data_IF_440414079866
#
_entry.id   IF_440414079866
#
_cell.length_a   1.000
_cell.length_b   1.000
_cell.length_c   1.000
_cell.angle_alpha   90.00
_cell.angle_beta   90.00
_cell.angle_gamma   90.00
#
_symmetry.space_group_name_H-M   'P 1'
#
loop_
_entity.id
_entity.type
_entity.pdbx_description
1 polymer ?
#
# COMPACT_ATOMS: atom_id res chain seq x y z
N UNK A 1 88.20 49.55 -36.21
CA UNK A 1 87.16 49.97 -34.92
C UNK A 1 85.95 49.58 -35.36
N UNK A 2 84.86 48.82 -35.29
CA UNK A 2 83.60 48.72 -35.14
C UNK A 2 82.97 48.84 -36.35
N UNK A 3 82.33 47.78 -36.90
CA UNK A 3 81.17 48.67 -37.98
C UNK A 3 79.66 48.99 -37.47
N UNK A 4 78.84 49.65 -38.06
CA UNK A 4 77.62 49.93 -37.78
C UNK A 4 76.29 48.90 -37.81
N UNK A 5 75.70 48.70 -36.78
CA UNK A 5 74.43 47.52 -36.64
C UNK A 5 73.54 48.17 -37.90
N UNK A 6 73.06 47.01 -38.77
CA UNK A 6 72.11 47.69 -39.71
C UNK A 6 70.96 47.30 -38.73
N UNK A 7 69.84 48.03 -38.67
CA UNK A 7 68.33 47.57 -37.83
C UNK A 7 67.71 47.22 -39.36
N UNK A 8 66.87 45.66 -38.49
CA UNK A 8 66.14 44.83 -39.25
C UNK A 8 64.52 44.95 -39.03
N UNK A 9 64.29 46.27 -39.97
CA UNK A 9 62.71 45.82 -39.91
C UNK A 9 62.63 44.56 -40.48
N UNK A 10 62.01 44.21 -39.39
CA UNK A 10 61.23 42.63 -39.60
C UNK A 10 59.88 43.01 -40.29
N UNK A 11 59.85 42.85 -41.65
CA UNK A 11 58.72 42.87 -42.36
C UNK A 11 58.08 41.83 -41.75
N UNK A 12 57.18 41.52 -40.69
CA UNK A 12 56.15 40.08 -40.70
C UNK A 12 54.98 40.32 -41.87
N UNK A 13 55.02 39.22 -42.67
CA UNK A 13 53.94 39.20 -43.58
C UNK A 13 52.93 39.00 -43.14
N UNK A 14 51.73 40.15 -43.25
CA UNK A 14 50.42 40.43 -42.77
C UNK A 14 49.66 39.54 -43.40
N UNK A 15 49.73 38.58 -42.54
CA UNK A 15 48.40 37.31 -43.57
C UNK A 15 46.95 37.82 -43.03
N UNK A 16 46.45 38.79 -44.03
CA UNK A 16 45.38 39.27 -43.96
C UNK A 16 44.98 38.32 -44.97
N UNK A 17 44.14 37.80 -44.43
CA UNK A 17 43.24 36.36 -44.82
C UNK A 17 42.01 36.81 -43.93
N UNK A 18 41.23 37.76 -43.63
CA UNK A 18 40.08 37.74 -43.39
C UNK A 18 38.74 37.07 -44.21
N UNK A 19 39.25 35.80 -44.70
CA UNK A 19 38.23 35.01 -45.02
C UNK A 19 36.99 35.03 -44.68
N UNK A 20 36.21 35.10 -45.05
CA UNK A 20 34.60 34.94 -44.53
C UNK A 20 34.12 33.37 -44.65
N UNK A 21 33.51 32.81 -43.52
CA UNK A 21 33.59 31.36 -43.51
C UNK A 21 32.72 30.78 -44.55
N UNK A 22 33.29 29.64 -45.69
CA UNK A 22 33.13 29.46 -46.63
C UNK A 22 31.73 28.81 -46.62
N UNK A 23 30.61 29.00 -47.69
CA UNK A 23 29.04 28.54 -47.31
C UNK A 23 28.72 27.12 -46.77
N UNK A 24 29.51 25.88 -47.32
CA UNK A 24 30.10 25.08 -46.41
C UNK A 24 30.51 25.14 -45.18
N UNK A 25 31.27 25.52 -44.93
CA UNK A 25 31.98 25.96 -43.25
C UNK A 25 30.70 26.06 -42.17
N UNK A 26 29.86 26.85 -42.68
CA UNK A 26 28.52 27.51 -42.10
C UNK A 26 27.53 26.66 -41.82
N UNK A 27 27.41 25.74 -42.74
CA UNK A 27 26.16 24.62 -43.45
C UNK A 27 26.82 23.29 -42.45
N UNK A 28 28.30 22.89 -42.62
CA UNK A 28 28.45 21.73 -41.45
C UNK A 28 28.36 22.64 -40.03
N UNK A 29 28.84 23.76 -39.51
CA UNK A 29 29.07 24.16 -38.64
C UNK A 29 27.52 24.49 -37.49
N UNK A 30 26.46 24.51 -38.57
CA UNK A 30 24.86 24.77 -38.23
C UNK A 30 24.52 22.82 -37.86
N UNK A 31 24.40 22.38 -38.90
CA UNK A 31 23.88 20.82 -38.75
C UNK A 31 25.06 19.85 -37.63
N UNK A 32 25.81 20.50 -37.26
CA UNK A 32 26.58 20.12 -35.86
C UNK A 32 25.98 20.05 -34.44
N UNK A 33 25.90 21.77 -34.91
CA UNK A 33 24.97 22.44 -33.49
C UNK A 33 23.65 22.28 -33.04
N UNK A 34 22.71 21.86 -34.88
CA UNK A 34 21.50 21.28 -34.47
C UNK A 34 21.41 19.93 -33.68
N UNK A 35 22.49 18.83 -34.17
CA UNK A 35 22.59 17.44 -33.88
C UNK A 35 22.93 17.54 -32.01
N UNK A 36 23.80 18.42 -31.91
CA UNK A 36 24.30 18.51 -30.57
C UNK A 36 22.90 19.30 -29.43
N UNK A 37 22.26 20.16 -29.81
CA UNK A 37 21.49 20.99 -29.18
C UNK A 37 20.17 19.57 -29.42
N UNK A 38 20.02 18.78 -30.55
CA UNK A 38 18.88 18.22 -30.31
C UNK A 38 19.43 16.76 -29.24
N UNK A 39 20.35 16.35 -29.33
CA UNK A 39 20.94 14.79 -28.49
C UNK A 39 20.61 16.32 -26.91
N UNK A 40 21.22 16.96 -26.60
CA UNK A 40 21.18 17.72 -25.40
C UNK A 40 19.68 18.02 -24.88
N UNK A 41 18.85 18.25 -25.93
CA UNK A 41 17.51 18.15 -25.40
C UNK A 41 16.60 16.96 -24.74
N UNK A 42 17.04 16.20 -25.97
CA UNK A 42 16.42 14.68 -25.70
C UNK A 42 17.24 14.11 -24.53
N UNK A 43 18.14 14.13 -23.95
CA UNK A 43 18.81 13.63 -22.86
C UNK A 43 18.34 14.55 -21.14
N UNK A 44 18.00 15.65 -22.26
CA UNK A 44 17.41 16.86 -20.73
C UNK A 44 15.92 16.74 -20.81
N UNK A 45 15.09 16.08 -21.51
CA UNK A 45 14.01 15.43 -21.96
C UNK A 45 13.72 14.04 -20.72
N UNK A 46 14.74 12.99 -21.31
CA UNK A 46 15.11 11.87 -20.45
C UNK A 46 15.34 11.79 -18.98
N UNK A 47 16.21 12.75 -18.77
CA UNK A 47 16.34 13.07 -17.50
C UNK A 47 15.84 13.46 -16.92
N UNK A 48 14.73 14.86 -16.73
CA UNK A 48 13.87 15.63 -16.54
C UNK A 48 12.39 14.46 -16.37
N UNK A 49 12.40 13.57 -17.30
CA UNK A 49 10.47 12.55 -17.10
C UNK A 49 11.39 11.33 -15.69
N UNK A 50 12.92 10.92 -16.19
CA UNK A 50 13.00 10.03 -15.05
C UNK A 50 13.74 10.77 -13.46
N UNK A 51 13.51 12.07 -13.69
CA UNK A 51 13.35 13.01 -12.36
C UNK A 51 12.65 12.88 -11.41
N UNK A 52 11.48 13.07 -12.27
CA UNK A 52 9.80 13.09 -11.32
C UNK A 52 9.83 11.82 -11.00
N UNK A 53 10.68 10.55 -11.38
CA UNK A 53 10.83 9.42 -10.68
C UNK A 53 11.74 9.15 -9.57
N UNK A 54 12.61 10.15 -8.97
CA UNK A 54 13.31 9.59 -7.91
C UNK A 54 11.89 10.12 -6.74
N UNK A 55 11.06 9.05 -6.38
CA UNK A 55 10.86 8.48 -5.14
C UNK A 55 11.80 9.24 -3.85
N UNK A 56 11.29 10.60 -3.19
CA UNK A 56 11.60 10.58 -1.78
C UNK A 56 11.61 9.59 -1.05
N UNK A 57 12.86 8.84 -0.87
CA UNK A 57 13.09 7.70 0.29
C UNK A 57 13.49 8.11 1.56
N UNK A 58 12.65 8.00 2.62
CA UNK A 58 12.55 8.17 3.83
C UNK A 58 13.23 7.31 4.88
N UNK A 59 14.28 7.54 5.49
CA UNK A 59 14.06 6.37 6.46
C UNK A 59 12.91 7.04 7.74
N UNK A 60 12.28 5.60 7.75
CA UNK A 60 10.79 5.70 8.59
C UNK A 60 11.41 5.10 10.17
N UNK A 61 11.56 5.82 11.23
CA UNK A 61 11.68 5.25 12.40
C UNK A 61 10.10 4.12 12.95
N UNK A 62 9.55 2.87 13.13
CA UNK A 62 9.00 2.09 13.34
C UNK A 62 9.00 1.49 14.66
N UNK A 63 10.29 1.34 15.37
CA UNK A 63 11.03 0.71 16.65
C UNK A 63 11.23 -0.87 15.98
N UNK A 64 12.09 -0.66 16.68
CA UNK A 64 12.44 -2.68 16.34
C UNK A 64 11.04 -3.62 16.49
N UNK A 65 10.25 -3.80 17.70
CA UNK A 65 9.58 -4.68 17.82
C UNK A 65 8.26 -4.24 16.04
N UNK A 66 8.38 -3.44 15.71
CA UNK A 66 7.48 -3.63 14.33
C UNK A 66 8.21 -4.14 12.99
N UNK A 67 9.29 -3.74 13.41
CA UNK A 67 10.44 -4.19 12.12
C UNK A 67 10.74 -5.45 12.16
N UNK A 68 10.78 -6.08 13.55
CA UNK A 68 10.87 -7.68 13.73
C UNK A 68 9.68 -8.36 13.13
N UNK A 69 8.79 -7.63 13.69
CA UNK A 69 7.45 -8.06 13.24
C UNK A 69 6.88 -8.14 11.70
N UNK A 70 7.04 -6.78 11.20
CA UNK A 70 6.68 -6.52 9.76
C UNK A 70 7.81 -7.32 8.99
N UNK A 71 9.07 -7.46 8.96
CA UNK A 71 9.86 -8.10 8.26
C UNK A 71 11.17 -9.03 8.66
N UNK A 72 10.82 -9.39 10.00
CA UNK A 72 11.64 -9.98 10.29
C UNK A 72 13.55 -9.19 10.50
N UNK A 73 13.48 -7.81 10.77
CA UNK A 73 14.51 -6.45 10.65
C UNK A 73 14.78 -6.86 12.13
N UNK A 74 16.05 -6.69 12.23
CA UNK A 74 17.02 -6.53 14.00
C UNK A 74 17.11 -5.02 13.90
N UNK A 75 16.07 -4.15 13.27
CA UNK A 75 16.45 -2.61 13.19
C UNK A 75 14.80 -2.03 13.52
N UNK A 76 15.47 -0.44 13.80
CA UNK A 76 14.02 0.16 14.05
C UNK A 76 13.49 1.25 13.04
N UNK A 77 14.51 0.51 12.32
CA UNK A 77 13.73 1.95 11.01
C UNK A 77 14.02 1.27 9.35
N UNK A 78 13.12 1.90 8.61
CA UNK A 78 12.70 1.35 7.23
C UNK A 78 12.67 2.28 6.20
N UNK A 79 13.61 2.05 5.41
CA UNK A 79 13.89 2.76 4.34
C UNK A 79 12.53 2.69 3.23
N UNK A 80 11.52 3.53 3.15
CA UNK A 80 10.46 3.59 2.12
C UNK A 80 10.10 4.88 1.19
N UNK A 81 9.28 4.49 0.33
CA UNK A 81 9.09 5.81 -0.78
C UNK A 81 8.03 6.80 0.11
N UNK A 82 7.86 8.18 0.04
CA UNK A 82 6.85 8.94 -0.12
C UNK A 82 5.82 8.87 -1.25
N UNK A 83 4.32 8.71 -1.01
CA UNK A 83 3.60 8.76 -1.97
C UNK A 83 3.62 10.62 -2.02
N UNK A 84 3.12 10.83 -3.62
CA UNK A 84 2.86 9.90 -4.43
C UNK A 84 3.86 9.04 -5.16
N UNK A 85 4.30 8.04 -5.38
CA UNK A 85 5.00 7.31 -6.02
C UNK A 85 4.68 6.09 -6.97
N UNK A 86 4.69 6.42 -8.22
CA UNK A 86 3.94 4.95 -9.36
C UNK A 86 4.71 4.49 -9.68
N UNK A 87 5.98 4.14 -8.50
CA UNK A 87 6.77 2.83 -9.07
C UNK A 87 6.61 2.08 -8.44
N UNK A 88 5.46 2.25 -7.05
CA UNK A 88 5.32 0.97 -6.12
C UNK A 88 3.64 0.93 -6.50
N UNK A 89 3.18 1.58 -7.89
CA UNK A 89 1.83 1.41 -8.03
C UNK A 89 1.84 -0.62 -8.61
N UNK A 90 3.10 -0.53 -9.37
CA UNK A 90 3.22 -2.12 -9.50
C UNK A 90 3.17 -3.25 -8.55
N UNK A 91 3.80 -3.20 -7.73
CA UNK A 91 3.34 -4.06 -6.39
C UNK A 91 2.31 -4.06 -5.93
N UNK A 92 1.62 -2.52 -5.79
CA UNK A 92 -0.21 -2.78 -4.85
C UNK A 92 -0.83 -3.62 -6.38
N UNK A 93 -0.62 -3.63 -8.12
CA UNK A 93 -1.42 -4.67 -8.80
C UNK A 93 -1.16 -5.97 -8.44
N UNK A 94 0.32 -6.26 -8.44
CA UNK A 94 0.43 -7.72 -7.99
C UNK A 94 0.19 -7.91 -6.65
N UNK A 95 0.39 -7.45 -5.84
CA UNK A 95 -0.73 -7.86 -4.24
C UNK A 95 -1.94 -7.96 -4.69
N UNK A 96 -2.62 -7.33 -5.19
CA UNK A 96 -4.36 -7.25 -5.49
C UNK A 96 -4.49 -8.52 -6.55
N UNK A 97 -3.60 -8.56 -7.54
CA UNK A 97 -3.51 -10.02 -8.19
C UNK A 97 -3.48 -11.28 -6.97
N UNK A 98 -2.55 -11.54 -6.61
CA UNK A 98 -2.51 -12.40 -5.45
C UNK A 98 -3.24 -12.72 -4.95
N UNK A 99 -3.47 -11.49 -4.03
CA UNK A 99 -4.81 -11.87 -3.05
C UNK A 99 -6.16 -12.20 -4.15
N UNK A 100 -6.69 -11.77 -4.87
CA UNK A 100 -7.47 -12.53 -5.55
C UNK A 100 -7.37 -13.67 -6.29
N UNK A 101 -6.03 -14.35 -6.60
CA UNK A 101 -5.96 -15.45 -6.35
C UNK A 101 -6.05 -16.40 -5.15
N UNK A 102 -5.48 -15.85 -4.07
CA UNK A 102 -5.91 -16.94 -3.07
C UNK A 102 -7.28 -16.32 -2.26
N UNK A 103 -7.94 -15.64 -2.97
CA UNK A 103 -9.17 -15.63 -2.19
C UNK A 103 -10.08 -16.80 -3.27
N UNK A 104 -9.93 -16.95 -4.51
CA UNK A 104 -10.30 -17.78 -5.71
C UNK A 104 -10.30 -19.30 -4.80
N UNK A 105 -9.07 -19.62 -4.08
CA UNK A 105 -8.32 -21.07 -3.66
C UNK A 105 -9.52 -21.13 -2.45
N UNK A 106 -10.02 -19.45 -1.35
CA UNK A 106 -10.30 -19.87 -0.10
C UNK A 106 -11.71 -20.36 -0.07
N UNK A 107 -12.01 -21.14 0.97
CA UNK A 107 -13.50 -21.38 1.52
C UNK A 107 -14.33 -20.19 2.73
N UNK A 108 -13.66 -19.65 2.98
CA UNK A 108 -13.43 -18.87 3.84
C UNK A 108 -12.65 -17.05 3.82
N UNK A 109 -13.35 -15.69 4.03
CA UNK A 109 -12.53 -14.89 4.47
C UNK A 109 -12.66 -13.98 5.52
N UNK A 110 -11.77 -14.25 6.65
CA UNK A 110 -12.29 -12.94 7.71
C UNK A 110 -10.78 -12.15 8.43
N UNK A 111 -11.26 -11.13 7.96
CA UNK A 111 -11.09 -9.94 8.32
C UNK A 111 -11.24 -9.70 9.96
N UNK A 112 -10.29 -9.26 10.46
CA UNK A 112 -10.19 -8.96 12.24
C UNK A 112 -9.62 -7.54 12.44
N UNK A 113 -10.33 -6.96 13.14
CA UNK A 113 -9.88 -5.39 13.27
C UNK A 113 -8.26 -5.47 14.43
N UNK A 114 -7.55 -5.04 14.70
CA UNK A 114 -6.47 -4.88 15.60
C UNK A 114 -5.89 -3.21 16.23
N UNK A 115 -5.13 -3.53 16.97
CA UNK A 115 -4.68 -1.67 17.82
C UNK A 115 -3.26 -2.13 17.15
N UNK A 116 -2.59 -3.11 17.61
CA UNK A 116 -1.41 -3.64 17.99
C UNK A 116 -0.93 -4.51 17.10
N UNK A 117 0.35 -4.84 17.07
CA UNK A 117 1.01 -5.72 16.13
C UNK A 117 0.36 -7.11 16.13
N UNK A 118 0.37 -7.60 14.76
CA UNK A 118 -0.21 -9.15 15.27
C UNK A 118 1.33 -10.53 14.99
N UNK A 119 0.75 -11.20 15.85
CA UNK A 119 2.17 -12.18 16.49
C UNK A 119 0.94 -13.73 15.34
N UNK A 120 -0.35 -13.84 14.96
CA UNK A 120 -0.77 -15.15 15.00
C UNK A 120 -0.96 -15.28 13.39
N UNK A 121 -0.35 -15.70 12.95
CA UNK A 121 0.17 -16.36 11.42
C UNK A 121 0.29 -17.85 11.45
N UNK A 122 -0.90 -18.34 11.58
CA UNK A 122 -0.48 -19.93 11.33
C UNK A 122 -0.91 -20.36 10.41
N UNK A 123 -0.58 -21.97 9.63
CA UNK A 123 -0.99 -22.38 8.26
C UNK A 123 -2.11 -23.74 9.25
N UNK A 124 -2.22 -23.68 10.05
CA UNK A 124 -2.88 -25.09 10.26
C UNK A 124 -3.84 -24.66 12.29
N UNK A 125 -4.86 -24.86 12.23
CA UNK A 125 -5.74 -24.01 13.29
C UNK A 125 -6.53 -25.69 13.65
N UNK A 126 -6.03 -25.74 15.15
CA UNK A 126 -7.03 -27.32 15.48
C UNK A 126 -7.85 -27.15 16.20
N UNK A 127 -9.08 -27.81 15.43
CA UNK A 127 -10.49 -27.83 15.92
C UNK A 127 -10.37 -27.87 17.49
N UNK A 128 -11.15 -27.16 18.33
CA UNK A 128 -10.73 -27.31 19.98
C UNK A 128 -11.77 -28.40 20.40
N UNK A 129 -11.90 -29.79 19.54
CA UNK A 129 -12.82 -30.55 20.22
C UNK A 129 -12.02 -32.13 20.50
N UNK A 130 -12.37 -32.24 21.31
CA UNK A 130 -11.82 -33.94 21.81
C UNK A 130 -13.20 -34.78 21.61
N UNK A 131 -13.71 -34.42 20.92
CA UNK A 131 -15.22 -35.09 20.89
C UNK A 131 -15.65 -35.43 19.21
N UNK A 132 -15.00 -36.59 18.65
CA UNK A 132 -15.58 -36.94 16.99
C UNK A 132 -17.48 -36.80 16.88
N UNK A 133 -17.58 -36.60 17.90
CA UNK A 133 -19.35 -36.46 17.85
C UNK A 133 -19.56 -35.15 17.53
N UNK A 134 -18.91 -34.06 18.46
CA UNK A 134 -19.23 -32.58 18.73
C UNK A 134 -18.90 -31.67 17.26
N UNK A 135 -20.02 -31.14 16.57
CA UNK A 135 -20.18 -30.51 15.48
C UNK A 135 -19.60 -29.59 15.57
N UNK A 136 -18.68 -29.36 14.00
CA UNK A 136 -17.98 -27.92 14.29
C UNK A 136 -18.80 -26.43 14.32
N UNK A 137 -17.68 -25.75 15.19
CA UNK A 137 -18.26 -24.29 14.83
C UNK A 137 -18.41 -23.36 13.78
N UNK A 138 -19.64 -22.99 13.78
CA UNK A 138 -20.34 -22.05 12.41
C UNK A 138 -19.56 -21.07 12.73
N UNK A 139 -18.17 -20.84 11.79
CA UNK A 139 -17.63 -19.86 11.41
C UNK A 139 -18.42 -18.88 10.14
N UNK A 140 -19.83 -17.77 10.61
CA UNK A 140 -20.23 -17.55 9.44
C UNK A 140 -20.13 -15.71 9.71
N UNK A 141 -18.77 -15.89 10.64
CA UNK A 141 -18.84 -13.77 11.19
C UNK A 141 -17.59 -13.87 11.26
N UNK A 142 -17.04 -12.72 11.13
CA UNK A 142 -15.71 -12.45 12.13
C UNK A 142 -15.35 -12.26 13.23
N UNK A 143 -16.69 -12.29 13.98
CA UNK A 143 -16.78 -12.68 15.38
C UNK A 143 -16.78 -14.18 15.90
N UNK A 144 -17.85 -14.69 14.78
CA UNK A 144 -17.37 -16.45 15.03
C UNK A 144 -16.11 -16.63 14.46
N UNK A 145 -15.30 -16.29 14.12
CA UNK A 145 -14.36 -16.63 13.62
C UNK A 145 -13.02 -16.36 15.04
N UNK A 146 -13.11 -14.82 15.32
CA UNK A 146 -12.24 -14.32 16.19
C UNK A 146 -12.53 -15.14 17.47
N UNK A 147 -13.35 -15.51 18.21
CA UNK A 147 -13.90 -16.12 19.07
C UNK A 147 -13.12 -17.86 19.05
N UNK A 148 -13.34 -18.17 18.18
CA UNK A 148 -12.47 -19.69 17.43
C UNK A 148 -10.85 -19.49 17.39
N UNK A 149 -10.39 -18.65 16.97
CA UNK A 149 -8.94 -18.13 17.00
C UNK A 149 -8.67 -18.12 18.67
N UNK A 150 -9.75 -17.36 18.99
CA UNK A 150 -9.24 -16.71 20.30
C UNK A 150 -9.27 -18.59 21.50
N UNK A 151 -10.11 -19.33 20.89
CA UNK A 151 -9.94 -20.79 22.03
C UNK A 151 -8.87 -21.47 21.20
N UNK A 152 -8.45 -21.50 20.21
CA UNK A 152 -7.15 -22.24 19.18
C UNK A 152 -5.65 -21.53 19.70
N UNK A 153 -5.86 -20.45 19.70
CA UNK A 153 -4.89 -19.34 19.62
C UNK A 153 -5.07 -18.42 20.62
N UNK A 154 -4.93 -18.39 22.04
CA UNK A 154 -4.95 -18.00 23.44
C UNK A 154 -4.64 -16.46 23.15
N UNK A 155 -3.56 -16.44 22.57
CA UNK A 155 -2.20 -14.95 21.67
C UNK A 155 -3.26 -14.54 21.00
N UNK A 156 -4.06 -14.83 20.54
CA UNK A 156 -5.03 -13.71 19.60
C UNK A 156 -6.01 -13.07 20.26
N UNK A 157 -6.48 -13.75 21.61
CA UNK A 157 -7.90 -12.57 22.33
C UNK A 157 -6.94 -11.19 22.66
N UNK A 158 -5.94 -11.09 22.70
CA UNK A 158 -5.30 -9.82 23.08
C UNK A 158 -4.88 -8.90 22.28
N UNK A 159 -4.99 -9.73 20.58
CA UNK A 159 -4.41 -8.87 19.69
C UNK A 159 -6.20 -8.58 18.73
N UNK A 160 -6.87 -9.15 18.73
CA UNK A 160 -8.05 -8.80 18.10
C UNK A 160 -9.02 -8.10 18.50
N UNK A 161 -9.60 -6.95 18.21
CA UNK A 161 -10.67 -6.63 18.74
C UNK A 161 -12.11 -6.65 18.12
N UNK A 162 -13.04 -7.46 18.74
CA UNK A 162 -14.45 -7.34 18.51
C UNK A 162 -15.11 -6.37 18.12
N UNK A 163 -15.65 -6.22 16.43
CA UNK A 163 -15.97 -5.32 15.71
C UNK A 163 -18.09 -6.32 15.46
N UNK A 164 -18.75 -4.98 14.74
CA UNK A 164 -19.58 -5.20 14.01
C UNK A 164 -19.54 -4.21 12.84
N UNK A 165 -19.54 -5.03 11.71
CA UNK A 165 -19.32 -4.34 10.50
C UNK A 165 -18.26 -3.41 10.18
N UNK A 166 -18.15 -2.31 11.08
CA UNK A 166 -16.77 -1.63 11.34
C UNK A 166 -15.70 -1.66 12.06
N UNK A 167 -14.65 -1.45 12.10
CA UNK A 167 -13.73 -1.43 13.22
C UNK A 167 -13.98 -0.33 14.04
N UNK A 168 -13.46 -0.14 14.70
CA UNK A 168 -13.19 1.10 15.59
C UNK A 168 -12.11 2.01 15.85
N UNK A 169 -12.37 3.10 15.65
CA UNK A 169 -10.75 4.10 15.45
C UNK A 169 -10.04 3.69 16.01
N UNK A 170 -10.28 3.20 17.32
CA UNK A 170 -9.17 2.02 17.88
C UNK A 170 -8.48 1.06 17.31
N UNK A 171 -9.02 0.62 17.09
CA UNK A 171 -8.10 -0.40 15.92
C UNK A 171 -7.98 -0.26 14.31
N UNK A 172 -7.26 0.76 13.77
CA UNK A 172 -7.05 0.89 12.49
C UNK A 172 -6.43 -0.33 11.44
N UNK A 173 -5.76 -1.00 12.13
CA UNK A 173 -5.48 -2.17 11.40
C UNK A 173 -5.74 -3.49 11.10
N UNK A 174 -6.31 -3.90 10.39
CA UNK A 174 -6.69 -5.15 9.38
C UNK A 174 -5.75 -6.71 9.59
N UNK A 175 -6.13 -7.42 10.02
CA UNK A 175 -5.40 -8.78 9.72
C UNK A 175 -6.65 -9.95 8.65
N UNK A 176 -6.02 -10.24 7.31
CA UNK A 176 -7.77 -11.01 7.11
C UNK A 176 -6.71 -12.05 6.60
N UNK A 177 -7.63 -13.40 7.40
CA UNK A 177 -7.54 -15.03 7.38
C UNK A 177 -7.99 -15.21 6.08
N UNK A 178 -7.56 -15.99 5.12
CA UNK A 178 -8.17 -16.95 4.52
C UNK A 178 -8.12 -18.21 4.68
N UNK A 179 -8.88 -18.58 4.82
CA UNK A 179 -8.91 -20.33 5.49
C UNK A 179 -9.53 -21.24 3.98
N UNK A 180 -9.15 -22.26 3.74
CA UNK A 180 -9.30 -23.18 3.00
C UNK A 180 -9.31 -25.06 2.46
N UNK A 181 -9.78 -25.21 1.82
CA UNK A 181 -10.03 -27.35 1.80
C UNK A 181 -8.99 -27.76 2.58
N UNK A 182 -9.31 -28.67 3.29
CA UNK A 182 -7.91 -28.98 3.99
C UNK A 182 -8.76 -31.25 3.97
N UNK A 183 -7.71 -31.78 3.95
CA UNK A 183 -7.85 -33.19 3.89
C UNK A 183 -8.05 -33.86 5.72
N UNK A 184 -7.72 -33.46 6.49
CA UNK A 184 -7.35 -33.53 7.59
C UNK A 184 -8.53 -33.08 8.53
N UNK A 185 -8.98 -33.69 8.97
CA UNK A 185 -10.51 -33.61 9.82
C UNK A 185 -10.29 -32.63 11.04
N UNK A 186 -8.87 -32.91 11.65
CA UNK A 186 -8.81 -32.18 12.93
C UNK A 186 -8.02 -30.82 12.84
N UNK A 187 -8.22 -29.93 11.73
CA UNK A 187 -7.60 -28.93 11.44
C UNK A 187 -8.08 -28.12 10.49
N UNK A 188 -8.11 -26.65 10.72
CA UNK A 188 -8.75 -25.62 9.47
C UNK A 188 -7.25 -25.30 9.40
N UNK A 189 -7.34 -25.10 7.65
CA UNK A 189 -5.97 -24.55 6.79
C UNK A 189 -6.02 -23.32 6.48
N UNK A 190 -5.45 -22.30 6.81
CA UNK A 190 -5.09 -21.12 6.47
C UNK A 190 -4.25 -20.99 5.31
N UNK A 191 -4.66 -20.30 4.29
CA UNK A 191 -3.87 -20.13 3.11
C UNK A 191 -3.48 -19.49 3.27
N UNK A 192 -3.31 -17.83 3.81
CA UNK A 192 -2.86 -17.17 3.22
C UNK A 192 -3.73 -16.09 4.77
N UNK A 193 -2.20 -15.50 5.08
CA UNK A 193 -2.73 -14.59 6.03
C UNK A 193 -2.46 -13.19 5.73
N UNK A 194 -2.68 -12.05 5.00
CA UNK A 194 -2.98 -10.39 4.51
C UNK A 194 -2.75 -9.73 6.36
N UNK A 195 -2.18 -8.70 6.13
CA UNK A 195 -2.08 -7.98 6.80
C UNK A 195 -1.87 -6.39 6.54
N UNK A 196 -2.75 -5.50 6.96
CA UNK A 196 -2.87 -4.01 6.36
C UNK A 196 -2.33 -3.37 7.84
N UNK A 197 -1.71 -2.14 7.54
CA UNK A 197 -0.96 -1.73 8.39
C UNK A 197 -1.03 0.15 8.61
N UNK A 198 -1.01 0.71 9.55
CA UNK A 198 -0.86 2.21 9.21
C UNK A 198 -0.19 2.66 10.91
N UNK A 199 0.88 2.77 10.55
CA UNK A 199 2.18 3.05 11.85
C UNK A 199 2.35 4.76 11.54
N UNK A 200 1.94 4.98 12.80
CA UNK A 200 1.86 7.06 12.90
C UNK A 200 4.09 6.66 13.21
N UNK A 201 4.20 7.69 12.24
CA UNK A 201 5.52 7.94 11.94
C UNK A 201 6.11 9.40 12.53
N UNK A 202 6.35 9.84 13.40
CA UNK A 202 6.89 11.35 14.03
C UNK A 202 8.18 11.89 13.23
N UNK A 203 9.19 10.92 13.05
CA UNK A 203 10.53 10.98 12.11
C UNK A 203 10.50 10.64 10.85
N UNK A 204 10.17 10.94 9.93
CA UNK A 204 9.56 12.07 9.57
C UNK A 204 7.61 11.58 10.24
N UNK A 205 7.27 12.57 10.03
CA UNK A 205 5.73 12.96 10.70
C UNK A 205 5.20 12.38 9.29
N UNK A 206 4.24 11.30 9.87
CA UNK A 206 3.61 11.26 8.50
C UNK A 206 2.70 9.53 8.63
N UNK A 207 2.64 8.43 8.23
CA UNK A 207 1.53 7.23 8.29
C UNK A 207 2.32 6.55 7.57
N UNK A 208 3.22 5.18 8.11
CA UNK A 208 3.50 4.94 7.30
C UNK A 208 2.84 3.35 7.20
N UNK A 209 2.29 2.98 5.78
CA UNK A 209 1.38 1.99 5.61
C UNK A 209 2.40 0.94 5.12
N UNK A 210 2.09 0.32 5.01
CA UNK A 210 2.27 -1.68 4.94
C UNK A 210 1.10 -2.59 4.78
N UNK A 211 1.11 -3.27 3.54
CA UNK A 211 0.13 -4.50 3.24
C UNK A 211 1.18 -5.53 2.90
N UNK A 212 0.81 -7.09 3.36
CA UNK A 212 1.90 -8.08 3.65
C UNK A 212 1.26 -9.02 3.71
N UNK A 213 1.74 -10.50 2.84
CA UNK A 213 1.03 -11.15 2.69
C UNK A 213 1.91 -12.15 3.43
N UNK A 214 1.67 -13.15 4.39
CA UNK A 214 2.19 -14.42 4.90
C UNK A 214 1.61 -15.52 4.41
N UNK A 215 2.29 -16.58 4.24
CA UNK A 215 2.22 -18.05 3.90
C UNK A 215 2.80 -18.57 4.95
N UNK A 216 1.86 -20.03 5.81
CA UNK A 216 2.88 -20.69 6.59
C UNK A 216 3.78 -19.97 7.45
N UNK A 217 3.40 -19.25 8.06
CA UNK A 217 4.45 -17.45 8.85
C UNK A 217 4.90 -16.82 8.76
N UNK A 218 5.75 -17.07 6.99
CA UNK A 218 6.41 -16.43 6.09
C UNK A 218 6.15 -15.17 5.44
N UNK A 219 6.41 -14.24 5.37
CA UNK A 219 6.42 -13.62 4.64
C UNK A 219 6.65 -14.06 2.94
N UNK A 220 5.82 -13.39 2.13
CA UNK A 220 6.25 -14.11 0.70
C UNK A 220 6.10 -12.46 0.37
N UNK A 221 4.88 -11.57 0.56
CA UNK A 221 4.94 -10.55 -0.28
C UNK A 221 4.88 -9.52 0.09
N UNK A 222 5.41 -8.15 -0.34
CA UNK A 222 4.66 -6.81 0.98
C UNK A 222 4.54 -5.82 0.00
N UNK A 223 4.14 -4.89 0.02
CA UNK A 223 4.34 -3.39 -0.39
C UNK A 223 4.36 -2.54 0.69
N UNK A 224 5.18 -0.84 0.55
CA UNK A 224 4.94 -0.44 1.48
C UNK A 224 5.30 0.93 1.01
N UNK A 225 4.49 2.48 1.71
CA UNK A 225 4.50 3.07 1.27
C UNK A 225 4.42 4.23 2.76
N UNK A 226 4.99 5.78 2.53
CA UNK A 226 5.18 6.36 3.64
C UNK A 226 4.24 7.57 3.16
N UNK A 227 3.08 8.47 4.05
CA UNK A 227 2.34 9.39 3.81
C UNK A 227 3.01 10.41 4.04
N UNK A 228 3.08 11.23 3.99
CA UNK A 228 3.52 12.61 4.81
C UNK A 228 2.61 13.34 5.23
N UNK A 229 2.67 14.02 6.73
CA UNK A 229 1.49 14.51 6.70
C UNK A 229 1.25 15.98 6.31
N UNK A 230 0.23 16.16 5.89
CA UNK A 230 -0.31 17.20 5.50
C UNK A 230 -1.41 17.69 5.73
N UNK A 231 -1.77 16.96 7.41
CA UNK A 231 -3.55 17.96 7.87
C UNK A 231 -4.22 16.92 7.59
N UNK A 232 -4.80 16.25 6.80
CA UNK A 232 -5.93 15.58 6.66
C UNK A 232 -6.18 14.22 6.90
N UNK A 233 -7.24 13.61 7.17
CA UNK A 233 -7.44 12.45 7.99
C UNK A 233 -7.23 11.44 6.98
N UNK A 234 -6.29 10.36 8.11
CA UNK A 234 -5.89 8.96 7.50
C UNK A 234 -7.13 8.41 6.80
N UNK A 235 -6.91 7.38 5.80
CA UNK A 235 -7.46 6.13 5.04
C UNK A 235 -7.68 4.92 6.43
N UNK A 236 -8.87 5.12 7.35
CA UNK A 236 -9.04 4.55 8.17
C UNK A 236 -10.71 4.62 8.32
N UNK A 237 -11.56 3.20 8.49
CA UNK A 237 -11.33 2.10 8.35
C UNK A 237 -10.52 1.70 7.35
N UNK A 238 -9.67 0.81 7.01
CA UNK A 238 -9.43 -0.37 5.93
C UNK A 238 -10.35 -1.11 5.58
N UNK A 239 -11.31 -1.29 6.08
CA UNK A 239 -12.22 -2.59 5.79
C UNK A 239 -13.23 -2.16 6.73
N UNK A 240 -14.25 -2.82 5.77
CA UNK A 240 -16.02 -2.84 6.17
C UNK A 240 -16.72 -3.91 5.96
N UNK A 241 -17.28 -4.60 6.77
CA UNK A 241 -18.05 -6.19 6.31
C UNK A 241 -19.35 -5.97 6.58
N UNK A 242 -19.92 -6.61 6.41
CA UNK A 242 -21.11 -6.65 5.07
C UNK A 242 -22.03 -8.11 5.68
N UNK A 243 -23.06 -8.12 7.02
CA UNK A 243 -23.62 -9.09 7.35
C UNK A 243 -24.98 -9.77 5.49
N UNK A 244 -25.37 -11.12 5.85
CA UNK A 244 -26.08 -10.76 4.88
C UNK A 244 -27.36 -10.90 5.50
N UNK A 245 -28.72 -10.27 4.14
CA UNK A 245 -29.42 -9.99 4.71
C UNK A 245 -30.52 -10.75 5.78
N UNK A 246 -30.65 -12.37 5.53
CA UNK A 246 -31.25 -13.20 5.98
C UNK A 246 -30.34 -12.87 8.30
N UNK A 247 -29.90 -12.23 8.45
CA UNK A 247 -29.62 -12.02 9.61
C UNK A 247 -30.12 -10.56 10.09
N UNK A 248 -30.39 -10.81 11.06
CA UNK A 248 -30.96 -9.55 12.19
C UNK A 248 -30.04 -8.85 12.01
N UNK A 249 -30.64 -7.61 11.49
CA UNK A 249 -29.76 -5.90 11.93
C UNK A 249 -30.59 -5.77 13.14
N UNK A 250 -29.54 -5.69 14.26
CA UNK A 250 -30.05 -5.69 15.30
C UNK A 250 -30.84 -4.18 15.41
N UNK A 251 -31.29 -3.67 16.47
CA UNK A 251 -31.64 -1.89 16.79
C UNK A 251 -30.74 -1.12 16.57
N UNK A 252 -30.69 -0.31 15.65
CA UNK A 252 -29.39 0.56 15.95
C UNK A 252 -29.73 1.79 16.60
N UNK A 253 -28.31 2.55 17.11
CA UNK A 253 -28.65 3.70 18.06
C UNK A 253 -28.17 4.88 17.19
N UNK A 254 -28.13 5.98 17.70
CA UNK A 254 -28.17 7.46 16.67
C UNK A 254 -26.61 7.15 16.43
N UNK A 255 -25.88 6.55 16.70
CA UNK A 255 -24.17 7.31 16.36
C UNK A 255 -23.35 5.86 15.08
N UNK A 256 -24.20 4.62 15.02
CA UNK A 256 -23.67 4.01 13.98
C UNK A 256 -24.72 2.66 13.55
N UNK A 257 -24.60 4.23 12.22
CA UNK A 257 -25.79 2.95 11.45
C UNK A 257 -25.04 2.75 10.24
N UNK A 258 -23.95 2.72 9.97
CA UNK A 258 -23.34 3.22 8.48
C UNK A 258 -23.11 2.09 7.68
N UNK A 259 -23.01 1.07 7.66
CA UNK A 259 -22.31 -0.43 7.34
C UNK A 259 -23.53 -1.59 7.19
N UNK A 260 -24.74 -1.67 6.12
CA UNK A 260 -26.08 -2.24 6.32
C UNK A 260 -25.90 -3.54 5.29
N UNK A 261 -26.42 -4.84 5.71
CA UNK A 261 -26.80 -5.43 5.03
C UNK A 261 -26.42 -5.71 3.59
N UNK A 262 -25.93 -7.08 3.50
CA UNK A 262 -25.17 -7.41 2.00
C UNK A 262 -26.78 -8.15 1.30
N UNK A 263 -27.11 -7.58 0.04
CA UNK A 263 -28.24 -7.99 -0.51
C UNK A 263 -28.32 -9.75 -0.79
N UNK A 264 -26.96 -10.52 -1.44
CA UNK A 264 -26.42 -11.74 -2.17
C UNK A 264 -26.24 -12.30 -1.00
N UNK A 265 -25.45 -12.12 -0.24
CA UNK A 265 -24.27 -12.63 0.89
C UNK A 265 -23.58 -11.65 1.46
N UNK A 266 -22.73 -12.44 2.38
CA UNK A 266 -21.98 -11.12 3.29
C UNK A 266 -21.00 -11.16 2.39
N UNK A 267 -19.66 -9.92 2.52
CA UNK A 267 -19.08 -9.28 1.71
C UNK A 267 -17.98 -8.74 2.52
N UNK A 268 -16.86 -8.17 2.55
CA UNK A 268 -16.34 -7.12 2.66
C UNK A 268 -15.70 -6.42 1.65
N UNK A 269 -15.81 -5.00 2.19
CA UNK A 269 -15.68 -3.82 1.42
C UNK A 269 -14.06 -3.66 1.82
N UNK A 270 -12.83 -3.60 1.12
CA UNK A 270 -11.09 -3.17 2.03
C UNK A 270 -10.88 -2.35 1.01
N UNK A 271 -10.37 -1.20 1.61
CA UNK A 271 -9.42 -0.08 1.01
C UNK A 271 -7.85 -0.38 1.61
N UNK A 272 -7.08 -0.54 -0.07
CA UNK A 272 -5.98 -0.58 0.60
C UNK A 272 -4.92 0.37 0.43
N UNK A 273 -4.08 0.95 1.18
CA UNK A 273 -2.67 1.80 0.74
C UNK A 273 -2.05 2.19 -0.81
N UNK A 274 -2.71 3.64 -1.25
CA UNK A 274 -2.67 3.56 -2.59
C UNK A 274 -1.40 4.10 -2.62
N UNK A 275 -0.25 3.76 -3.26
CA UNK A 275 1.09 4.77 -3.63
C UNK A 275 1.19 5.70 -4.39
N UNK A 276 0.14 6.04 -5.54
CA UNK A 276 -0.28 7.20 -6.44
C UNK A 276 -0.85 8.28 -5.48
N UNK A 277 -1.61 8.42 -4.39
CA UNK A 277 -1.96 9.45 -3.88
C UNK A 277 -1.66 9.85 -2.35
N UNK A 278 -1.33 10.73 -1.63
CA UNK A 278 -1.92 10.89 -0.49
C UNK A 278 -2.50 11.52 0.72
N UNK A 279 -3.15 10.32 0.93
CA UNK A 279 -5.02 10.20 1.66
C UNK A 279 -5.03 11.83 2.29
N UNK A 280 -3.39 11.69 2.91
CA UNK A 280 -3.14 12.87 4.18
C UNK A 280 -3.46 14.43 3.88
N UNK A 281 -3.08 14.37 2.19
CA UNK A 281 -3.12 16.06 1.47
C UNK A 281 -4.04 16.07 0.55
N UNK A 282 -5.31 15.04 0.92
CA UNK A 282 -6.49 15.18 -0.18
C UNK A 282 -7.51 15.56 0.82
N UNK A 283 -8.42 16.90 0.51
CA UNK A 283 -9.38 17.51 1.04
C UNK A 283 -10.62 16.66 1.51
N UNK A 284 -11.08 16.42 2.83
CA UNK A 284 -11.64 15.44 2.99
C UNK A 284 -13.15 15.95 2.31
N UNK A 285 -13.37 15.35 1.62
CA UNK A 285 -14.87 15.85 0.82
C UNK A 285 -16.03 16.14 2.13
N UNK A 286 -16.99 17.37 1.73
CA UNK A 286 -18.09 17.41 2.84
C UNK A 286 -18.95 16.75 3.07
N UNK A 287 -19.48 15.75 3.90
CA UNK A 287 -20.70 14.77 3.82
C UNK A 287 -21.67 16.04 3.12
N UNK A 288 -22.54 15.58 2.05
CA UNK A 288 -24.02 16.42 1.58
C UNK A 288 -24.64 16.10 3.25
N UNK A 289 -25.73 17.29 3.34
CA UNK A 289 -26.01 17.61 4.78
C UNK A 289 -26.90 16.25 5.14
N UNK A 290 -27.20 15.41 4.55
CA UNK A 290 -27.99 13.93 4.87
C UNK A 290 -27.78 12.57 5.25
N UNK A 291 -26.93 13.15 6.88
CA UNK A 291 -26.68 12.20 7.82
C UNK A 291 -27.26 10.65 7.54
N UNK A 292 -28.08 10.52 7.03
CA UNK A 292 -29.08 9.02 6.88
C UNK A 292 -28.36 8.31 6.25
N UNK A 293 -27.66 8.46 5.08
CA UNK A 293 -27.25 7.65 4.02
C UNK A 293 -25.67 7.15 4.22
N UNK A 294 -25.93 5.74 4.66
CA UNK A 294 -24.57 5.09 4.88
C UNK A 294 -23.49 5.19 4.10
N UNK A 295 -24.03 5.27 2.11
CA UNK A 295 -23.18 5.38 1.57
C UNK A 295 -22.19 6.79 0.85
N UNK A 296 -22.69 7.73 1.87
CA UNK A 296 -21.85 9.02 2.15
C UNK A 296 -20.50 8.54 2.49
N UNK A 297 -20.36 7.69 3.24
CA UNK A 297 -18.88 7.64 3.74
C UNK A 297 -18.13 6.95 2.91
N UNK A 298 -18.55 6.03 2.11
CA UNK A 298 -17.53 5.46 0.96
C UNK A 298 -16.98 6.47 0.03
N UNK A 299 -17.98 7.81 -0.42
CA UNK A 299 -17.40 8.77 -0.69
C UNK A 299 -15.99 9.58 -0.09
N UNK A 300 -15.74 9.49 0.99
CA UNK A 300 -14.53 10.11 1.60
C UNK A 300 -13.53 8.95 1.04
N UNK A 301 -13.65 7.75 1.58
CA UNK A 301 -12.84 6.18 1.23
C UNK A 301 -12.22 6.40 -0.80
N UNK A 302 -13.07 6.87 -1.32
CA UNK A 302 -13.45 6.72 -2.57
C UNK A 302 -12.13 8.33 -3.41
N UNK A 303 -11.95 9.14 -2.88
CA UNK A 303 -11.12 10.26 -2.86
C UNK A 303 -9.52 9.98 -2.36
N UNK A 304 -9.48 9.11 -1.37
CA UNK A 304 -8.46 9.12 -0.25
C UNK A 304 -7.67 7.84 -1.08
N UNK A 305 -8.37 6.77 -2.16
CA UNK A 305 -7.41 5.87 -2.49
C UNK A 305 -8.19 5.28 -3.67
N UNK A 306 -7.65 4.82 -4.77
CA UNK A 306 -8.09 3.99 -6.21
C UNK A 306 -8.48 2.36 -5.84
N UNK A 307 -7.61 1.82 -4.81
CA UNK A 307 -7.54 0.74 -4.26
C UNK A 307 -8.74 0.03 -3.37
N UNK A 308 -9.87 0.31 -3.80
CA UNK A 308 -11.28 -0.85 -2.76
C UNK A 308 -11.15 -1.68 -4.13
N UNK A 309 -11.20 -2.91 -2.76
CA UNK A 309 -11.88 -4.37 -3.48
C UNK A 309 -13.32 -5.02 -2.92
N UNK A 310 -13.72 -5.67 -2.72
CA UNK A 310 -14.81 -6.38 -2.81
C UNK A 310 -14.64 -8.09 -2.92
N UNK A 311 -14.70 -8.31 -1.95
CA UNK A 311 -14.90 -9.53 -1.48
C UNK A 311 -15.58 -10.63 -0.71
N UNK A 312 -15.82 -11.38 -1.12
CA UNK A 312 -16.84 -12.51 -0.87
C UNK A 312 -16.61 -12.52 0.63
N UNK A 313 -17.37 -13.15 1.18
CA UNK A 313 -16.72 -13.83 2.83
C UNK A 313 -16.75 -15.25 2.62
N UNK A 314 -17.47 -15.70 1.34
CA UNK A 314 -17.40 -17.15 1.42
C UNK A 314 -17.31 -17.40 -0.31
N UNK A 315 -16.03 -17.29 -1.18
CA UNK A 315 -15.92 -17.52 -2.29
C UNK A 315 -16.85 -18.30 -2.94
N UNK A 316 -16.22 -19.99 -2.49
CA UNK A 316 -16.66 -20.64 -3.11
C UNK A 316 -18.36 -21.12 -2.76
N UNK A 317 -19.07 -20.28 -2.23
CA UNK A 317 -20.35 -21.01 -2.14
C UNK A 317 -21.12 -19.72 -3.03
#
# INVERSE_FOLDING_TARGET
MKPPFPFQSRFLPRHQVSGGFTFVEMLVAMSLSAMFIGTAAMVLAAITQNAKNFSTVHSIELGTATCENFYSLSKSSVNTSAAPNLGRLGLVHEMRDQFYDDVSLSEGVYCLARAGLNTVRPEWLEWPYSDPAASKPVLDTPEAFRNFLATTEPTSAAIFTAYRNVPPATAPNTTIFLTGPTDQADYLKVVAVYEIDFVTSTSPAGIYASVRRYKNGTLTHYYDIFYDDKGEAPLIPSMAAFESRSRLAKTEGDAIDRYKLGRSGPFYLIWLPDPSINPLGTPTVAIPTDTTDPRQDYAQHAGKTGFMLTVPMFPSL
#
